data_IF_673130193782
#
_entry.id   IF_673130193782
#
_cell.length_a   1.000
_cell.length_b   1.000
_cell.length_c   1.000
_cell.angle_alpha   90.00
_cell.angle_beta   90.00
_cell.angle_gamma   90.00
#
_symmetry.space_group_name_H-M   'P 1'
#
loop_
_entity.id
_entity.type
_entity.pdbx_description
1 polymer ?
#
# COMPACT_ATOMS: atom_id res chain seq x y z
N UNK A 1 35.83 19.95 16.95
CA UNK A 1 36.77 18.90 16.32
C UNK A 1 35.99 18.43 15.26
N UNK A 2 36.05 18.60 14.17
CA UNK A 2 35.63 17.65 13.06
C UNK A 2 36.13 16.71 12.74
N UNK A 3 35.21 15.56 12.40
CA UNK A 3 35.81 14.25 12.26
C UNK A 3 36.68 13.86 10.94
N UNK A 4 37.83 13.48 11.49
CA UNK A 4 39.41 13.32 10.14
C UNK A 4 39.07 12.71 8.84
N UNK A 5 39.73 13.39 8.32
CA UNK A 5 38.58 13.47 6.76
C UNK A 5 39.00 11.96 5.97
N UNK A 6 40.59 11.60 6.20
CA UNK A 6 41.00 10.17 6.13
C UNK A 6 40.43 9.16 6.13
N UNK A 7 39.08 9.14 7.54
CA UNK A 7 38.37 8.25 7.80
C UNK A 7 37.08 8.21 7.35
N UNK A 8 37.05 9.59 6.61
CA UNK A 8 35.10 9.72 6.02
C UNK A 8 35.19 8.20 4.61
N UNK A 9 33.87 7.49 5.06
CA UNK A 9 34.13 6.49 4.08
C UNK A 9 33.08 7.33 2.98
N UNK A 10 33.33 7.30 1.45
CA UNK A 10 33.06 7.88 0.93
C UNK A 10 32.02 6.96 0.04
N UNK A 11 30.33 6.39 0.55
CA UNK A 11 29.40 5.78 0.33
C UNK A 11 29.09 6.23 -0.73
N UNK A 12 28.88 7.38 -1.04
CA UNK A 12 28.30 8.35 -2.41
C UNK A 12 28.50 7.98 -4.09
N UNK A 13 29.65 7.76 -4.11
CA UNK A 13 30.48 7.04 -5.57
C UNK A 13 29.86 5.94 -5.43
N UNK A 14 30.50 5.21 -4.70
CA UNK A 14 29.58 3.50 -5.22
C UNK A 14 27.83 3.57 -5.62
N UNK A 15 27.50 4.01 -4.79
CA UNK A 15 26.08 3.48 -5.03
C UNK A 15 25.28 4.73 -5.95
N UNK A 16 26.37 5.69 -6.26
CA UNK A 16 25.82 6.42 -7.33
C UNK A 16 26.17 5.49 -8.71
N UNK A 17 27.08 5.17 -8.97
CA UNK A 17 27.56 4.27 -9.63
C UNK A 17 27.06 2.98 -10.23
N UNK A 18 27.21 2.49 -9.17
CA UNK A 18 25.56 0.83 -9.03
C UNK A 18 24.34 1.62 -9.81
N UNK A 19 23.60 2.73 -9.11
CA UNK A 19 22.54 2.85 -9.73
C UNK A 19 22.57 3.51 -11.07
N UNK A 20 23.48 4.39 -11.68
CA UNK A 20 24.09 4.17 -13.12
C UNK A 20 24.37 3.24 -13.90
N UNK A 21 24.86 2.58 -13.45
CA UNK A 21 24.88 0.77 -14.28
C UNK A 21 23.71 0.51 -14.41
N UNK A 22 22.76 0.56 -13.20
CA UNK A 22 21.29 0.07 -13.69
C UNK A 22 20.73 0.55 -14.46
N UNK A 23 20.79 1.65 -14.27
CA UNK A 23 19.49 2.39 -14.64
C UNK A 23 20.17 2.97 -16.62
N UNK A 24 21.36 2.68 -17.00
CA UNK A 24 22.05 2.08 -18.52
C UNK A 24 21.58 1.10 -18.59
N UNK A 25 21.57 -0.27 -18.16
CA UNK A 25 21.04 -1.39 -18.65
C UNK A 25 19.72 -1.35 -20.04
N UNK A 26 19.89 -1.92 -20.77
CA UNK A 26 18.44 -2.00 -21.55
C UNK A 26 17.46 -2.98 -21.12
N UNK A 27 17.83 -4.12 -20.33
CA UNK A 27 17.55 -5.18 -20.03
C UNK A 27 16.77 -4.44 -18.99
N UNK A 28 17.20 -3.72 -17.72
CA UNK A 28 16.96 -3.21 -16.56
C UNK A 28 15.32 -1.98 -17.18
N UNK A 29 15.81 -1.36 -18.33
CA UNK A 29 15.09 -0.63 -18.43
C UNK A 29 13.80 -0.93 -19.22
N UNK A 30 13.96 -2.31 -20.19
CA UNK A 30 13.10 -3.02 -20.67
C UNK A 30 11.46 -3.36 -19.32
N UNK A 31 12.60 -3.85 -18.72
CA UNK A 31 11.98 -4.20 -17.12
C UNK A 31 10.96 -3.55 -16.86
N UNK A 32 11.66 -2.26 -16.28
CA UNK A 32 10.74 -0.67 -15.22
C UNK A 32 9.66 -0.20 -16.67
N UNK A 33 9.88 0.11 -17.82
CA UNK A 33 8.88 0.40 -18.74
C UNK A 33 8.12 -0.67 -18.40
N UNK A 34 7.84 -1.92 -18.98
CA UNK A 34 7.03 -3.39 -18.91
C UNK A 34 6.62 -3.20 -17.85
N UNK A 35 7.12 -3.01 -16.80
CA UNK A 35 6.15 -2.85 -15.46
C UNK A 35 5.09 -1.84 -15.29
N UNK A 36 6.21 -0.76 -15.63
CA UNK A 36 5.13 0.79 -15.20
C UNK A 36 3.89 0.60 -16.49
N UNK A 37 3.71 0.21 -17.56
CA UNK A 37 2.90 -0.14 -18.53
C UNK A 37 1.88 -0.85 -18.39
N UNK A 38 2.65 -2.05 -17.58
CA UNK A 38 1.33 -3.13 -16.84
C UNK A 38 0.71 -2.35 -15.78
N UNK A 39 1.42 -1.91 -15.12
CA UNK A 39 0.94 -0.96 -13.21
C UNK A 39 -0.38 -0.10 -14.42
N UNK A 40 0.01 0.70 -14.88
CA UNK A 40 -1.00 1.86 -15.22
C UNK A 40 -1.69 1.37 -16.01
N UNK A 41 -1.75 0.78 -17.09
CA UNK A 41 -2.93 -0.25 -18.41
C UNK A 41 -4.14 -0.50 -17.39
N UNK A 42 -3.26 -1.43 -17.13
CA UNK A 42 -4.38 -2.75 -16.14
C UNK A 42 -4.83 -2.37 -15.04
N UNK A 43 -4.26 -1.99 -14.10
CA UNK A 43 -4.77 -1.80 -13.35
C UNK A 43 -4.93 -0.31 -12.58
N UNK A 44 -4.34 0.96 -12.75
CA UNK A 44 -5.04 2.22 -12.60
C UNK A 44 -5.79 2.96 -13.32
N UNK A 45 -4.86 2.90 -14.39
CA UNK A 45 -6.35 3.68 -15.36
C UNK A 45 -7.93 3.40 -15.17
N UNK A 46 -7.95 1.75 -15.62
CA UNK A 46 -8.94 1.16 -16.06
C UNK A 46 -9.89 1.58 -14.44
N UNK A 47 -9.26 1.64 -12.94
CA UNK A 47 -9.74 2.16 -11.68
C UNK A 47 -10.17 3.61 -11.59
N UNK A 48 -9.14 4.11 -12.12
CA UNK A 48 -9.20 5.67 -11.91
C UNK A 48 -10.22 5.93 -12.99
N UNK A 49 -10.26 5.49 -14.24
CA UNK A 49 -11.42 6.60 -15.26
C UNK A 49 -13.18 5.67 -14.34
N UNK A 50 -12.89 4.43 -13.86
CA UNK A 50 -14.12 3.79 -13.32
C UNK A 50 -14.73 4.81 -12.20
N UNK A 51 -14.03 5.18 -10.98
CA UNK A 51 -14.28 5.89 -10.45
C UNK A 51 -14.47 7.68 -10.72
N UNK A 52 -13.29 8.08 -11.11
CA UNK A 52 -13.37 9.50 -11.43
C UNK A 52 -14.89 9.73 -12.31
N UNK A 53 -15.29 8.70 -13.36
CA UNK A 53 -16.27 8.90 -14.25
C UNK A 53 -17.93 8.96 -14.12
N UNK A 54 -18.33 7.82 -12.50
CA UNK A 54 -19.39 7.93 -12.05
C UNK A 54 -19.80 9.01 -11.25
N UNK A 55 -20.78 9.21 -11.89
CA UNK A 55 -21.64 10.46 -10.86
C UNK A 55 -21.19 9.89 -9.19
N UNK A 56 -21.15 10.94 -8.76
CA UNK A 56 -20.59 10.93 -7.09
C UNK A 56 -21.71 10.46 -6.53
N UNK A 57 -23.13 10.26 -6.67
CA UNK A 57 -24.13 9.76 -5.86
C UNK A 57 -24.38 8.26 -6.18
N UNK A 58 -24.09 8.19 -7.63
CA UNK A 58 -23.61 6.17 -7.10
C UNK A 58 -23.01 6.01 -6.47
N UNK A 59 -21.54 6.78 -6.38
CA UNK A 59 -20.16 5.98 -5.98
C UNK A 59 -20.93 5.73 -4.32
N UNK A 60 -21.34 7.15 -3.85
CA UNK A 60 -21.55 7.37 -2.71
C UNK A 60 -22.79 6.15 -2.20
N UNK A 61 -23.92 6.07 -3.10
CA UNK A 61 -24.58 4.97 -2.72
C UNK A 61 -24.37 3.30 -2.55
N UNK A 62 -22.88 3.25 -3.12
CA UNK A 62 -22.25 1.91 -3.12
C UNK A 62 -21.32 1.88 -1.79
N UNK A 63 -21.17 2.95 -0.93
CA UNK A 63 -20.28 2.97 0.05
C UNK A 63 -21.42 3.25 0.84
N UNK A 64 -22.21 3.86 1.05
CA UNK A 64 -23.37 3.42 2.04
C UNK A 64 -24.24 2.62 2.20
N UNK A 65 -24.62 1.38 1.39
CA UNK A 65 -24.89 0.57 1.03
C UNK A 65 -23.71 -0.79 1.78
N UNK A 66 -22.63 -0.51 1.16
CA UNK A 66 -21.52 -1.64 1.66
C UNK A 66 -21.72 -1.26 3.16
N UNK A 67 -21.37 -0.58 3.69
CA UNK A 67 -21.33 0.37 5.02
C UNK A 67 -23.10 -0.09 6.11
N UNK A 68 -23.82 -0.28 5.38
CA UNK A 68 -25.33 -0.82 5.66
C UNK A 68 -25.10 -2.55 6.18
N UNK A 69 -24.58 -3.28 4.52
CA UNK A 69 -24.94 -4.40 5.32
C UNK A 69 -23.72 -5.17 5.83
N UNK A 70 -22.63 -4.45 6.49
CA UNK A 70 -21.35 -4.91 6.88
C UNK A 70 -21.28 -4.30 8.25
N UNK A 71 -21.95 -3.71 8.44
CA UNK A 71 -22.18 -2.82 10.22
C UNK A 71 -23.39 -2.81 10.77
N UNK A 72 -23.82 -2.18 9.36
CA UNK A 72 -25.51 -1.58 9.91
C UNK A 72 -26.34 -0.28 9.64
N UNK A 73 -26.95 0.42 9.83
CA UNK A 73 -27.88 1.78 9.79
C UNK A 73 -26.90 2.68 10.64
N UNK A 74 -26.32 2.93 11.54
CA UNK A 74 -25.39 4.01 12.03
C UNK A 74 -24.78 4.16 11.42
N UNK A 75 -23.32 3.39 11.15
CA UNK A 75 -22.16 3.39 9.89
C UNK A 75 -22.53 3.54 9.11
N UNK A 76 -23.64 3.17 8.24
CA UNK A 76 -24.19 3.76 6.91
C UNK A 76 -24.20 5.09 6.50
N UNK A 77 -25.13 5.70 7.73
CA UNK A 77 -25.46 7.17 7.87
C UNK A 77 -24.08 7.97 8.14
N UNK A 78 -23.18 7.90 8.77
CA UNK A 78 -21.82 7.98 9.14
C UNK A 78 -20.75 8.35 7.87
N UNK A 79 -20.87 6.75 7.25
CA UNK A 79 -20.44 6.74 5.63
C UNK A 79 -20.94 8.01 4.90
N UNK A 80 -22.44 8.13 4.49
CA UNK A 80 -23.36 9.27 3.83
C UNK A 80 -23.14 10.30 4.23
N UNK A 81 -22.70 10.96 5.42
CA UNK A 81 -22.08 11.90 5.79
C UNK A 81 -20.74 12.73 5.58
N UNK A 82 -20.19 11.76 5.89
CA UNK A 82 -18.52 11.80 5.93
C UNK A 82 -18.05 12.22 3.86
N UNK A 83 -18.63 10.82 2.71
CA UNK A 83 -19.11 11.48 1.70
C UNK A 83 -19.65 12.90 1.09
N UNK A 84 -20.53 13.16 1.79
CA UNK A 84 -21.07 14.29 1.80
C UNK A 84 -20.42 15.01 1.90
N UNK A 85 -19.28 15.48 2.98
CA UNK A 85 -18.50 16.27 3.20
C UNK A 85 -17.31 16.46 2.42
N UNK A 86 -16.78 15.31 1.67
CA UNK A 86 -15.59 15.28 0.58
C UNK A 86 -16.10 16.24 -0.17
N UNK A 87 -17.76 15.54 -0.99
CA UNK A 87 -18.22 16.68 -2.15
C UNK A 87 -18.27 18.08 -1.62
N UNK A 88 -19.13 18.22 -0.73
CA UNK A 88 -19.33 19.48 -0.26
C UNK A 88 -17.76 20.34 0.19
N UNK A 89 -16.81 19.84 -0.14
CA UNK A 89 -15.66 20.78 0.00
C UNK A 89 -14.73 20.69 -1.11
N UNK A 90 -15.47 20.13 -2.05
CA UNK A 90 -15.10 20.40 -3.85
C UNK A 90 -14.19 19.77 -4.30
N UNK A 91 -13.63 18.68 -2.81
CA UNK A 91 -12.23 17.59 -3.06
C UNK A 91 -12.71 16.15 -4.09
N UNK A 92 -13.82 15.98 -4.02
CA UNK A 92 -14.42 14.26 -4.75
C UNK A 92 -13.28 14.44 -5.60
N UNK A 93 -13.12 14.40 -6.51
CA UNK A 93 -12.17 14.18 -8.00
C UNK A 93 -11.09 13.98 -7.47
N UNK A 94 -10.27 14.78 -6.65
CA UNK A 94 -9.17 14.44 -5.76
C UNK A 94 -8.79 13.36 -5.17
N UNK A 95 -10.02 13.21 -4.53
CA UNK A 95 -10.73 11.79 -3.55
C UNK A 95 -10.29 10.41 -4.34
N UNK A 96 -11.21 10.13 -5.17
CA UNK A 96 -11.64 9.33 -6.20
C UNK A 96 -9.95 8.82 -6.69
N UNK A 97 -9.14 9.77 -7.13
CA UNK A 97 -7.89 9.56 -7.67
C UNK A 97 -6.86 8.89 -6.60
N UNK A 98 -6.76 9.27 -5.61
CA UNK A 98 -6.63 9.17 -4.63
C UNK A 98 -6.86 7.52 -4.27
N UNK A 99 -8.25 7.06 -3.66
CA UNK A 99 -8.96 5.87 -3.71
C UNK A 99 -8.19 5.00 -4.75
N UNK A 100 -8.42 5.06 -5.74
CA UNK A 100 -8.04 4.42 -7.16
C UNK A 100 -6.16 3.85 -6.93
N UNK A 101 -5.63 4.68 -6.37
CA UNK A 101 -3.37 4.84 -6.43
C UNK A 101 -3.84 4.06 -5.21
N UNK A 102 -4.78 4.07 -3.99
CA UNK A 102 -4.28 3.47 -2.71
C UNK A 102 -5.03 1.84 -2.99
N UNK A 103 -6.04 2.07 -3.87
CA UNK A 103 -6.43 0.55 -3.50
C UNK A 103 -5.95 -0.39 -4.87
N UNK A 104 -5.15 -0.06 -6.32
CA UNK A 104 -4.43 -0.67 -6.81
C UNK A 104 -2.93 -0.72 -5.54
N UNK A 105 -2.53 0.05 -5.27
CA UNK A 105 -1.22 -0.12 -3.94
C UNK A 105 -1.64 -1.37 -3.22
N UNK A 106 -2.55 -1.51 -2.46
CA UNK A 106 -3.38 -2.59 -1.53
C UNK A 106 -3.55 -3.94 -2.24
N UNK A 107 -3.89 -3.92 -3.16
CA UNK A 107 -4.43 -5.22 -4.07
C UNK A 107 -2.92 -5.70 -4.10
N UNK A 108 -1.58 -5.02 -4.58
CA UNK A 108 -0.34 -5.52 -4.57
C UNK A 108 -0.07 -5.92 -4.05
N UNK A 109 -0.12 -5.23 -2.81
CA UNK A 109 0.38 -5.66 -1.43
C UNK A 109 -0.13 -6.91 -1.15
N UNK A 110 -1.48 -7.03 -1.24
CA UNK A 110 -1.57 -8.06 -1.51
C UNK A 110 -1.75 -9.65 -2.03
N UNK A 111 -1.41 -9.20 -3.05
CA UNK A 111 -0.94 -9.94 -4.49
C UNK A 111 0.44 -10.74 -3.97
N UNK A 112 1.79 -9.82 -3.27
CA UNK A 112 2.49 -9.75 -3.02
C UNK A 112 2.81 -10.98 -1.59
N UNK A 113 2.23 -9.96 -1.12
CA UNK A 113 2.70 -9.75 0.77
C UNK A 113 2.03 -10.83 1.12
N UNK A 114 1.04 -11.60 1.02
CA UNK A 114 0.33 -13.15 1.04
C UNK A 114 1.12 -14.25 0.74
N UNK A 115 1.68 -14.26 -0.23
CA UNK A 115 2.27 -15.52 -0.74
C UNK A 115 3.28 -15.53 0.04
N UNK A 116 4.21 -14.53 0.27
CA UNK A 116 5.35 -14.22 0.62
C UNK A 116 5.30 -14.65 2.24
N UNK A 117 4.01 -14.49 2.63
CA UNK A 117 3.43 -14.33 4.32
C UNK A 117 3.32 -16.13 4.64
N UNK A 118 3.01 -16.64 3.66
CA UNK A 118 2.74 -18.34 3.53
C UNK A 118 3.85 -19.03 3.18
N UNK A 119 4.86 -18.30 2.75
CA UNK A 119 6.47 -18.87 2.49
C UNK A 119 7.13 -18.93 3.70
N UNK A 120 6.84 -17.71 4.44
CA UNK A 120 7.65 -17.44 5.64
C UNK A 120 7.02 -18.66 7.18
N UNK A 121 5.59 -18.93 6.66
CA UNK A 121 4.86 -19.62 7.69
C UNK A 121 5.52 -20.99 7.83
N UNK A 122 5.94 -21.76 6.81
CA UNK A 122 6.42 -23.04 6.62
C UNK A 122 7.91 -22.86 6.35
N UNK A 123 8.81 -22.00 6.30
CA UNK A 123 10.18 -21.86 6.39
C UNK A 123 10.95 -21.01 7.64
N UNK A 124 11.06 -21.06 8.56
CA UNK A 124 11.81 -20.54 9.91
C UNK A 124 12.62 -19.82 9.38
N UNK A 125 13.83 -20.45 8.18
CA UNK A 125 15.01 -19.55 8.29
C UNK A 125 14.77 -18.38 7.56
N UNK A 126 13.78 -18.62 6.54
CA UNK A 126 13.07 -17.67 5.45
C UNK A 126 12.47 -16.82 6.24
N UNK A 127 11.31 -17.25 7.41
CA UNK A 127 10.76 -15.86 8.39
C UNK A 127 11.73 -14.97 9.04
N UNK A 128 13.11 -15.43 9.26
CA UNK A 128 14.11 -14.99 10.52
C UNK A 128 14.43 -13.91 9.73
N UNK A 129 14.57 -14.38 8.24
CA UNK A 129 15.22 -12.95 7.26
C UNK A 129 14.67 -11.94 6.98
N UNK A 130 13.02 -12.63 6.69
CA UNK A 130 12.41 -11.35 6.16
C UNK A 130 11.78 -10.93 7.36
N UNK A 131 11.89 -10.95 8.48
CA UNK A 131 11.29 -10.23 9.80
C UNK A 131 12.93 -8.98 9.92
N UNK A 132 13.80 -9.43 9.81
CA UNK A 132 14.88 -8.40 9.90
C UNK A 132 14.91 -7.40 8.71
N UNK A 133 14.13 -7.87 7.33
CA UNK A 133 14.08 -6.44 6.02
C UNK A 133 12.92 -6.22 6.57
N UNK A 134 12.16 -6.31 7.27
CA UNK A 134 10.72 -5.63 7.21
C UNK A 134 10.75 -4.88 8.69
N UNK A 135 11.55 -4.95 9.78
CA UNK A 135 11.99 -4.38 10.52
C UNK A 135 12.65 -3.14 10.18
N UNK A 136 13.89 -3.83 9.47
CA UNK A 136 14.00 -2.45 8.69
C UNK A 136 13.62 -1.62 7.90
N UNK A 137 12.60 -2.05 6.99
CA UNK A 137 11.32 -1.76 6.10
C UNK A 137 10.40 -0.48 6.32
N UNK A 138 10.23 -0.77 7.73
CA UNK A 138 9.77 -0.23 9.15
C UNK A 138 10.23 1.16 9.82
N UNK A 139 11.23 0.63 9.86
CA UNK A 139 12.53 1.75 10.85
C UNK A 139 12.64 3.20 9.78
N UNK A 140 12.68 2.66 8.25
CA UNK A 140 13.18 3.93 7.56
C UNK A 140 12.08 4.80 7.41
N UNK A 141 12.63 6.12 7.37
CA UNK A 141 11.46 7.21 6.93
C UNK A 141 10.67 7.11 5.21
N UNK A 142 9.61 7.58 5.74
CA UNK A 142 8.81 6.93 4.05
C UNK A 142 9.48 8.34 3.20
N UNK A 143 10.13 8.90 3.31
CA UNK A 143 10.73 9.77 2.33
C UNK A 143 12.01 8.65 1.57
N UNK A 144 12.95 8.21 2.55
CA UNK A 144 13.73 7.04 1.87
C UNK A 144 13.14 5.98 0.58
N UNK A 145 11.84 5.49 0.20
CA UNK A 145 11.47 4.87 -0.23
C UNK A 145 11.50 5.67 -1.60
N UNK A 146 11.11 7.46 -1.81
CA UNK A 146 10.64 8.12 -3.02
C UNK A 146 12.17 8.26 -3.95
N UNK A 147 13.17 8.12 -3.23
CA UNK A 147 14.38 8.06 -4.27
C UNK A 147 14.89 6.96 -5.35
N UNK A 148 14.95 6.03 -4.43
CA UNK A 148 15.21 4.71 -5.37
C UNK A 148 14.09 4.59 -6.45
N UNK A 149 12.82 4.48 -5.73
CA UNK A 149 11.48 4.32 -6.77
C UNK A 149 11.74 5.35 -7.85
N UNK A 150 12.07 6.83 -7.41
CA UNK A 150 12.09 8.18 -8.44
C UNK A 150 13.46 7.79 -9.43
N UNK A 151 14.55 7.35 -9.53
CA UNK A 151 15.66 6.94 -9.75
C UNK A 151 15.51 5.52 -10.95
N UNK A 152 14.73 4.81 -10.35
CA UNK A 152 14.40 3.88 -11.33
C UNK A 152 13.15 3.62 -12.61
N UNK A 153 12.18 4.06 -11.95
CA UNK A 153 11.07 4.02 -12.13
C UNK A 153 10.72 5.55 -13.23
N UNK A 154 11.35 6.41 -12.69
CA UNK A 154 10.81 7.91 -12.96
C UNK A 154 9.77 8.89 -12.18
N UNK A 155 9.68 9.82 -12.37
CA UNK A 155 8.42 11.08 -12.10
C UNK A 155 6.79 9.86 -12.33
N UNK A 156 6.27 10.16 -11.85
CA UNK A 156 4.40 9.95 -12.12
C UNK A 156 3.77 8.98 -11.02
N UNK A 157 2.17 8.79 -11.53
CA UNK A 157 1.57 8.67 -10.12
C UNK A 157 1.52 6.52 -10.23
N UNK A 158 2.23 6.17 -11.50
CA UNK A 158 3.07 4.61 -11.02
C UNK A 158 4.02 4.70 -10.13
N UNK A 159 4.95 5.68 -10.32
CA UNK A 159 6.04 5.46 -9.22
C UNK A 159 5.49 6.02 -7.91
N UNK A 160 4.65 6.52 -7.70
CA UNK A 160 3.56 6.86 -6.52
C UNK A 160 3.18 5.34 -5.87
N UNK A 161 2.42 5.02 -6.74
CA UNK A 161 1.67 3.53 -6.17
C UNK A 161 2.96 2.70 -5.78
N UNK A 162 4.28 2.41 -6.63
CA UNK A 162 5.07 1.64 -6.49
C UNK A 162 5.89 2.52 -4.69
N UNK A 163 6.06 2.80 -4.84
CA UNK A 163 6.83 3.59 -3.30
C UNK A 163 5.91 3.17 -2.26
N UNK A 164 4.42 3.49 -2.74
CA UNK A 164 3.51 3.22 -1.73
C UNK A 164 3.49 1.58 -1.61
N UNK A 165 3.22 0.83 -2.48
CA UNK A 165 3.90 -0.32 -2.17
C UNK A 165 4.90 -1.29 -1.09
N UNK A 166 5.53 -0.54 -1.48
CA UNK A 166 6.93 -1.04 -0.81
C UNK A 166 7.11 -0.40 0.30
N UNK A 167 6.24 0.45 0.17
CA UNK A 167 5.90 1.17 2.03
C UNK A 167 5.27 0.66 2.97
N UNK A 168 3.78 0.00 2.21
CA UNK A 168 2.67 -0.69 2.78
C UNK A 168 2.79 -1.54 2.89
N UNK A 169 4.03 -2.85 2.12
CA UNK A 169 3.87 -4.39 2.43
C UNK A 169 3.38 -5.12 3.50
N UNK A 170 4.81 -4.63 4.65
CA UNK A 170 5.22 -5.21 5.82
C UNK A 170 4.21 -5.72 6.64
N UNK A 171 3.15 -5.23 6.89
CA UNK A 171 2.54 -5.30 7.82
C UNK A 171 1.63 -6.57 7.25
N UNK A 172 1.26 -6.52 5.90
CA UNK A 172 0.58 -7.79 5.39
C UNK A 172 1.33 -9.08 5.09
N UNK A 173 2.91 -9.11 4.66
CA UNK A 173 3.34 -9.82 5.22
C UNK A 173 3.59 -10.36 6.70
N UNK A 174 3.70 -9.53 7.47
CA UNK A 174 3.83 -10.57 8.91
C UNK A 174 2.84 -10.88 9.62
N UNK A 175 1.48 -10.36 8.96
CA UNK A 175 0.58 -11.03 9.70
C UNK A 175 -0.12 -11.97 8.97
N UNK A 176 0.17 -12.32 7.95
CA UNK A 176 0.07 -13.39 7.12
C UNK A 176 0.78 -14.79 7.57
N UNK A 177 2.40 -13.93 8.12
CA UNK A 177 3.20 -15.34 8.62
C UNK A 177 2.64 -15.56 9.59
N UNK A 178 2.60 -14.80 11.02
CA UNK A 178 2.04 -15.25 11.75
C UNK A 178 0.70 -15.69 12.34
N UNK A 179 -0.42 -15.16 11.56
CA UNK A 179 -1.69 -15.95 11.83
C UNK A 179 -1.67 -17.50 11.22
N UNK A 180 -0.71 -17.64 10.46
CA UNK A 180 -0.51 -19.14 9.67
C UNK A 180 0.21 -20.01 10.90
N UNK A 181 1.05 -19.56 11.17
CA UNK A 181 1.81 -20.23 12.48
C UNK A 181 1.01 -20.28 13.64
N UNK A 182 0.43 -19.01 13.93
CA UNK A 182 -0.28 -19.57 15.22
C UNK A 182 -1.83 -20.63 15.75
N UNK A 183 -1.64 -21.29 13.65
CA UNK A 183 -2.80 -22.16 13.98
C UNK A 183 -2.25 -23.25 14.43
N UNK A 184 -2.79 -23.95 15.90
CA UNK A 184 -2.42 -24.93 16.84
C UNK A 184 -1.88 -25.84 15.56
N UNK A 185 -0.93 -26.90 15.71
CA UNK A 185 -0.51 -27.94 15.19
C UNK A 185 -1.41 -29.07 14.62
N UNK A 186 -2.32 -29.33 16.22
CA UNK A 186 -3.20 -30.36 16.18
C UNK A 186 -4.38 -30.40 15.21
N UNK A 187 -4.54 -29.25 14.65
CA UNK A 187 -5.84 -28.93 13.70
C UNK A 187 -5.30 -29.52 11.79
N UNK A 188 -3.98 -28.96 11.97
CA UNK A 188 -2.90 -29.60 10.88
C UNK A 188 -2.78 -31.06 11.01
N UNK A 189 -2.49 -32.19 12.39
CA UNK A 189 -2.48 -33.51 12.75
C UNK A 189 -3.55 -33.80 11.96
N UNK A 190 -4.71 -33.28 13.08
CA UNK A 190 -6.13 -34.14 12.31
C UNK A 190 -6.60 -33.86 10.90
N UNK A 191 -5.94 -32.71 10.23
CA UNK A 191 -6.32 -32.69 8.90
C UNK A 191 -5.34 -33.77 7.67
N UNK A 192 -4.37 -34.29 8.10
CA UNK A 192 -3.30 -35.07 7.64
C UNK A 192 -3.86 -36.61 8.10
N UNK A 193 -4.32 -36.58 9.15
CA UNK A 193 -4.69 -38.07 9.78
C UNK A 193 -6.20 -38.43 8.70
N UNK A 194 -6.86 -37.42 7.84
CA UNK A 194 -7.88 -37.82 7.06
C UNK A 194 -7.51 -37.44 5.45
N UNK A 195 -6.33 -37.84 5.41
CA UNK A 195 -5.65 -37.95 4.51
C UNK A 195 -5.07 -36.73 3.45
N UNK A 196 -5.48 -35.77 4.45
CA UNK A 196 -5.39 -34.49 3.67
C UNK A 196 -4.05 -33.75 2.70
N UNK A 197 -3.98 -33.16 1.90
CA UNK A 197 -2.88 -32.55 1.19
C UNK A 197 -2.24 -31.67 1.99
N UNK A 198 -1.10 -30.82 1.90
CA UNK A 198 -0.36 -29.49 2.60
C UNK A 198 -1.50 -28.20 1.72
N UNK A 199 -1.58 -28.49 0.37
CA UNK A 199 -2.94 -27.56 -0.12
C UNK A 199 -3.98 -27.03 0.29
N UNK A 200 -4.47 -28.75 0.82
CA UNK A 200 -5.79 -28.86 1.40
C UNK A 200 -6.05 -28.68 2.96
N UNK A 201 -4.73 -28.86 3.41
CA UNK A 201 -4.28 -28.20 4.92
C UNK A 201 -3.95 -26.81 5.31
N UNK A 202 -3.90 -25.96 3.91
CA UNK A 202 -3.55 -24.55 3.68
C UNK A 202 -5.14 -23.92 4.02
N UNK A 203 -5.76 -24.40 2.70
CA UNK A 203 -6.75 -23.86 2.12
C UNK A 203 -7.84 -23.94 3.11
N UNK A 204 -7.79 -24.85 3.70
CA UNK A 204 -9.49 -25.19 3.96
C UNK A 204 -9.08 -25.21 5.73
N UNK A 205 -8.32 -25.48 6.36
CA UNK A 205 -7.98 -25.11 7.48
C UNK A 205 -7.41 -24.25 8.28
N UNK A 206 -5.75 -24.07 7.71
CA UNK A 206 -5.35 -22.81 8.11
C UNK A 206 -5.30 -21.02 8.30
N UNK A 207 -5.66 -21.33 6.37
CA UNK A 207 -6.53 -19.66 5.73
C UNK A 207 -7.56 -19.53 6.23
N UNK A 208 -8.79 -20.18 6.39
CA UNK A 208 -9.98 -19.94 7.19
C UNK A 208 -9.53 -19.37 9.03
N UNK A 209 -8.86 -19.72 9.51
CA UNK A 209 -8.29 -19.83 10.82
C UNK A 209 -7.45 -18.31 11.04
N UNK A 210 -6.38 -18.00 10.43
CA UNK A 210 -6.07 -16.80 9.79
C UNK A 210 -6.43 -15.99 9.35
N UNK A 211 -7.57 -15.57 8.96
CA UNK A 211 -8.69 -14.92 8.61
C UNK A 211 -8.43 -13.64 9.63
N UNK A 212 -8.46 -13.87 10.76
CA UNK A 212 -8.34 -12.48 11.70
C UNK A 212 -7.32 -12.14 11.50
N UNK A 213 -6.50 -12.29 11.50
CA UNK A 213 -4.72 -11.91 11.50
C UNK A 213 -4.36 -11.36 9.91
N UNK A 214 -5.17 -11.95 8.88
CA UNK A 214 -5.03 -11.07 8.00
C UNK A 214 -6.01 -9.84 7.18
N UNK A 215 -7.45 -9.65 8.21
CA UNK A 215 -7.74 -8.31 8.14
C UNK A 215 -7.41 -7.50 9.03
N UNK A 216 -6.60 -8.00 10.23
CA UNK A 216 -5.69 -6.80 11.10
C UNK A 216 -4.09 -5.96 9.86
N UNK A 217 -4.00 -7.06 9.26
CA UNK A 217 -2.81 -7.17 8.33
C UNK A 217 -3.37 -6.00 7.21
N UNK A 218 -4.45 -6.31 6.66
CA UNK A 218 -5.23 -5.45 5.50
C UNK A 218 -5.63 -4.00 6.13
N UNK A 219 -6.25 -3.80 7.19
CA UNK A 219 -6.55 -2.61 7.57
C UNK A 219 -4.95 -2.10 7.82
N UNK A 220 -3.59 -2.58 8.48
CA UNK A 220 -2.62 -1.89 8.90
C UNK A 220 -2.55 -1.33 7.43
N UNK A 221 -2.10 -2.15 6.67
CA UNK A 221 -1.77 -1.71 5.41
C UNK A 221 -2.45 -0.49 4.72
N UNK A 222 -3.59 -0.68 4.78
CA UNK A 222 -4.32 0.52 4.18
C UNK A 222 -4.34 1.66 4.93
N UNK A 223 -4.40 1.59 5.96
CA UNK A 223 -3.01 3.21 6.63
C UNK A 223 -2.54 3.67 6.28
N UNK A 224 -1.24 2.33 6.37
CA UNK A 224 0.33 2.59 5.75
C UNK A 224 0.29 3.62 4.32
N UNK A 225 -0.69 2.69 3.41
CA UNK A 225 -0.95 3.31 2.23
C UNK A 225 -1.62 4.74 1.63
N UNK A 226 -2.77 5.17 2.81
CA UNK A 226 -3.18 6.26 3.21
C UNK A 226 -2.10 7.17 3.35
N UNK A 227 -1.29 6.98 4.27
CA UNK A 227 -0.07 7.83 4.84
C UNK A 227 1.14 8.27 3.72
N UNK A 228 1.36 6.99 3.39
CA UNK A 228 1.75 7.55 2.07
C UNK A 228 1.64 8.17 0.35
N UNK A 229 0.64 8.52 0.80
CA UNK A 229 -0.50 9.31 -0.37
C UNK A 229 -0.16 10.86 -0.03
N UNK A 230 0.59 11.51 1.58
CA UNK A 230 0.60 12.43 1.41
C UNK A 230 2.12 13.22 1.01
N UNK A 231 2.91 12.43 0.90
CA UNK A 231 4.58 12.34 0.25
C UNK A 231 4.89 12.28 -1.13
N UNK A 232 3.80 11.42 -1.84
CA UNK A 232 3.81 10.73 -3.33
C UNK A 232 3.64 12.10 -4.12
N UNK A 233 3.42 12.98 -3.99
CA UNK A 233 3.18 14.21 -4.53
C UNK A 233 5.01 14.75 -5.16
N UNK A 234 6.07 14.54 -3.92
CA UNK A 234 6.78 14.88 -4.64
C UNK A 234 7.74 14.29 -5.68
N UNK A 235 7.30 12.75 -6.16
CA UNK A 235 7.29 12.17 -7.33
C UNK A 235 6.59 11.89 -7.99
N UNK A 236 5.53 12.60 -8.30
CA UNK A 236 4.61 12.96 -9.13
C UNK A 236 3.27 12.23 -8.94
N UNK A 237 2.89 12.23 -7.56
CA UNK A 237 1.80 11.53 -7.61
C UNK A 237 0.71 12.60 -7.49
N UNK A 238 -0.78 11.78 -7.64
CA UNK A 238 -1.73 13.00 -7.72
C UNK A 238 -3.02 12.95 -6.78
N UNK A 239 -4.22 13.32 -6.78
CA UNK A 239 -5.09 13.45 -5.59
C UNK A 239 -4.88 14.02 -4.13
N UNK A 240 -5.70 14.06 -3.26
CA UNK A 240 -5.77 14.52 -2.27
C UNK A 240 -4.74 14.96 -1.24
N UNK A 241 -3.02 14.27 -1.55
CA UNK A 241 -1.99 14.21 -1.50
C UNK A 241 -1.19 15.55 -2.27
N UNK A 242 -1.53 15.76 -3.53
CA UNK A 242 -0.90 16.57 -4.21
C UNK A 242 -1.90 18.13 -3.28
N UNK A 243 -3.22 17.91 -2.96
CA UNK A 243 -4.29 18.98 -2.45
C UNK A 243 -3.77 19.42 -0.83
N UNK A 244 -3.07 18.62 -0.03
CA UNK A 244 -2.10 19.03 1.12
C UNK A 244 -1.08 19.62 0.78
N UNK A 245 -0.11 19.52 -0.49
CA UNK A 245 1.29 19.49 -0.93
C UNK A 245 1.08 21.33 -1.14
N UNK A 246 -0.09 21.59 -2.09
CA UNK A 246 -0.25 22.62 -2.35
C UNK A 246 -0.94 23.54 -1.48
N UNK A 247 -1.06 23.17 -0.37
CA UNK A 247 -2.34 23.72 0.63
C UNK A 247 -0.67 24.11 1.38
N UNK A 248 0.14 23.12 1.87
CA UNK A 248 1.36 23.87 2.35
C UNK A 248 2.39 24.83 1.32
N UNK A 249 2.60 24.31 0.41
CA UNK A 249 3.35 25.22 0.13
C UNK A 249 2.78 26.56 -0.65
N UNK A 250 1.40 27.11 -0.56
CA UNK A 250 0.92 28.18 -0.78
C UNK A 250 0.71 28.77 0.40
N UNK A 251 0.73 28.43 1.67
CA UNK A 251 0.37 28.86 2.93
C UNK A 251 -1.65 28.50 2.89
N UNK A 252 -2.08 28.13 2.36
CA UNK A 252 -3.46 28.25 1.85
C UNK A 252 -3.93 26.91 3.38
N UNK A 253 -4.31 27.12 4.18
CA UNK A 253 -4.65 26.08 5.66
C UNK A 253 -6.08 25.76 4.97
N UNK A 254 -6.82 26.29 4.28
CA UNK A 254 -8.17 26.15 4.15
C UNK A 254 -7.92 24.85 3.15
N UNK A 255 -7.17 24.55 2.17
CA UNK A 255 -6.87 23.91 0.98
C UNK A 255 -6.49 22.55 1.78
N UNK A 256 -5.68 22.49 2.34
CA UNK A 256 -4.53 21.63 3.25
C UNK A 256 -5.33 21.08 4.28
N UNK A 257 -5.83 21.11 5.03
CA UNK A 257 -6.47 20.72 5.81
C UNK A 257 -7.98 20.12 5.26
N UNK A 258 -8.37 20.80 4.62
CA UNK A 258 -9.93 19.89 3.74
C UNK A 258 -9.35 18.96 3.41
N UNK A 259 -8.30 18.99 2.32
CA UNK A 259 -7.76 17.59 1.89
C UNK A 259 -7.10 16.94 2.95
N UNK A 260 -6.81 16.80 3.67
CA UNK A 260 -6.29 15.77 4.87
C UNK A 260 -7.29 15.47 5.59
N UNK A 261 -7.94 16.35 6.09
CA UNK A 261 -9.58 15.38 6.29
C UNK A 261 -9.84 14.38 5.40
N UNK A 262 -9.92 14.94 4.12
CA UNK A 262 -9.96 13.93 2.83
C UNK A 262 -9.70 12.53 3.10
N UNK A 263 -8.40 12.35 3.48
CA UNK A 263 -7.38 11.62 3.27
C UNK A 263 -7.94 10.69 4.94
N UNK A 264 -8.00 11.23 6.02
CA UNK A 264 -8.46 10.75 6.87
C UNK A 264 -10.03 9.60 7.08
N UNK A 265 -10.82 10.77 6.05
CA UNK A 265 -12.35 10.18 6.21
C UNK A 265 -12.33 8.93 4.76
N UNK A 266 -11.50 9.08 4.35
CA UNK A 266 -11.35 7.59 3.19
C UNK A 266 -10.71 6.62 3.40
N UNK A 267 -10.04 6.87 4.79
CA UNK A 267 -8.92 6.34 5.29
C UNK A 267 -9.93 5.13 6.34
N UNK A 268 -10.45 5.78 6.92
CA UNK A 268 -11.31 5.36 8.05
C UNK A 268 -12.90 4.50 7.02
N UNK A 269 -12.96 5.24 6.10
CA UNK A 269 -14.47 4.41 5.36
C UNK A 269 -14.31 3.12 4.64
N UNK A 270 -12.56 2.37 4.51
CA UNK A 270 -11.94 1.19 3.56
C UNK A 270 -11.86 0.45 4.74
#
# INVERSE_FOLDING_TARGET
GSFPSEWKLSIRQPIAETVKSLTVNPSFIGFTKGLRAFVYLNLLRPLDTFLTHIPWWYTMGIFTAIGYFTVGLRFAIITMLLLFFIAACGIWTQSMVTLSSVLVSVALCFALGVPLGIIASYNERFRNIQNVILDAMQTLPYFCYLIPVLMFFGGGIVSAVLATVIYAIPPIIRLTSLGLTQVSGSFSEVSRSFGGTLLQTLNKVKFPLAVPSLVIGFNQTVIMAFAMQIVTPLIGGKGLGLEVFNGLARSDTGRGLAAGMGIVIMALLI
#
